data_IF_683533889513
#
_entry.id   IF_683533889513
#
_cell.length_a   1.000
_cell.length_b   1.000
_cell.length_c   1.000
_cell.angle_alpha   90.00
_cell.angle_beta   90.00
_cell.angle_gamma   90.00
#
_symmetry.space_group_name_H-M   'P 1'
#
loop_
_entity.id
_entity.type
_entity.pdbx_description
1 polymer ?
#
# COMPACT_ATOMS: atom_id res chain seq x y z
N UNK A 1 -16.56 11.83 -7.99
CA UNK A 1 -15.57 10.88 -7.88
C UNK A 1 -16.21 10.09 -6.50
N UNK A 2 -15.60 8.55 -6.56
CA UNK A 2 -16.53 7.37 -5.82
C UNK A 2 -15.58 7.86 -3.84
N UNK A 3 -16.33 8.12 -3.21
CA UNK A 3 -15.55 8.30 -1.82
C UNK A 3 -14.57 6.75 -1.34
N UNK A 4 -13.57 7.49 -0.82
CA UNK A 4 -12.43 6.39 -0.47
C UNK A 4 -13.12 5.72 0.60
N UNK A 5 -13.23 4.34 0.22
CA UNK A 5 -13.72 3.26 1.31
C UNK A 5 -12.55 3.25 2.53
N UNK A 6 -12.45 2.93 3.63
CA UNK A 6 -11.04 2.45 4.25
C UNK A 6 -10.61 1.71 4.45
N UNK A 7 -9.21 0.99 4.18
CA UNK A 7 -8.90 0.16 4.08
C UNK A 7 -8.25 -0.31 5.78
N UNK A 8 -8.19 -1.74 5.78
CA UNK A 8 -7.53 -2.54 6.95
C UNK A 8 -6.24 -2.34 6.81
N UNK A 9 -5.56 -1.82 5.93
CA UNK A 9 -4.02 -1.66 5.23
C UNK A 9 -3.86 -0.20 6.10
N UNK A 10 -4.97 0.90 5.93
CA UNK A 10 -4.48 1.89 6.14
C UNK A 10 -3.88 1.60 7.62
N UNK A 11 -4.56 1.24 8.95
CA UNK A 11 -3.82 1.19 10.56
C UNK A 11 -2.80 0.77 10.05
N UNK A 12 -2.69 -0.31 9.13
CA UNK A 12 -1.38 -0.97 9.18
C UNK A 12 0.06 -0.20 9.24
N UNK A 13 -0.22 0.74 8.07
CA UNK A 13 0.25 1.37 7.15
C UNK A 13 0.91 2.26 8.44
N UNK A 14 -0.35 3.40 9.13
CA UNK A 14 0.04 3.98 10.08
C UNK A 14 1.27 3.86 10.73
N UNK A 15 0.95 2.15 11.04
CA UNK A 15 1.59 2.16 12.71
C UNK A 15 3.13 1.62 11.63
N UNK A 16 3.44 1.11 11.12
CA UNK A 16 4.58 0.83 10.50
C UNK A 16 5.23 1.76 9.85
N UNK A 17 4.89 2.93 9.80
CA UNK A 17 5.35 4.66 9.13
C UNK A 17 6.16 4.71 9.87
N UNK A 18 5.04 4.96 11.71
CA UNK A 18 5.85 5.66 12.75
C UNK A 18 6.83 4.92 13.45
N UNK A 19 7.28 3.97 12.88
CA UNK A 19 8.88 3.11 13.34
C UNK A 19 9.63 2.96 12.54
N UNK A 20 9.43 3.27 10.95
CA UNK A 20 10.45 3.02 9.92
C UNK A 20 10.47 4.57 9.43
N UNK A 21 11.53 4.42 8.60
CA UNK A 21 12.10 5.13 7.38
C UNK A 21 11.24 5.12 6.38
N UNK A 22 10.63 3.94 5.88
CA UNK A 22 10.10 3.88 4.59
C UNK A 22 9.11 2.70 4.70
N UNK A 23 8.01 2.61 3.90
CA UNK A 23 7.06 1.35 3.62
C UNK A 23 6.57 1.06 2.61
N UNK A 24 6.98 -0.03 1.95
CA UNK A 24 6.92 -0.73 1.07
C UNK A 24 5.40 -1.37 0.98
N UNK A 25 4.49 -1.16 -0.37
CA UNK A 25 2.73 -1.83 0.04
C UNK A 25 3.03 -2.13 -1.57
N UNK A 26 3.08 -4.00 -0.72
CA UNK A 26 2.79 -4.97 -2.29
C UNK A 26 1.86 -5.73 -2.51
N UNK A 27 0.97 -5.21 -3.67
CA UNK A 27 -0.02 -6.31 -3.80
C UNK A 27 -0.42 -6.31 -5.17
N UNK A 28 -1.40 -7.14 -5.84
CA UNK A 28 -1.85 -7.54 -6.84
C UNK A 28 -2.29 -5.93 -7.78
N UNK A 29 -2.21 -5.81 -9.07
CA UNK A 29 -2.98 -4.21 -9.82
C UNK A 29 -3.99 -4.03 -9.82
N UNK A 30 -4.37 -2.85 -9.37
CA UNK A 30 -5.43 -2.26 -9.43
C UNK A 30 -5.84 -2.81 -7.84
N UNK A 31 -5.43 -3.61 -6.57
CA UNK A 31 -6.34 -3.46 -5.35
C UNK A 31 -6.00 -2.46 -4.56
N UNK A 32 -5.88 -1.17 -4.89
CA UNK A 32 -5.83 0.06 -4.60
C UNK A 32 -4.69 0.80 -3.71
N UNK A 33 -3.75 0.04 -4.12
CA UNK A 33 -2.20 0.29 -3.36
C UNK A 33 -1.87 2.15 -3.19
N UNK A 34 -2.00 2.13 -4.40
CA UNK A 34 -1.62 4.18 -4.17
C UNK A 34 -2.76 4.69 -4.06
N UNK A 35 -4.09 4.75 -4.29
CA UNK A 35 -5.00 4.94 -3.47
C UNK A 35 -4.83 5.17 -2.30
N UNK A 36 -4.70 3.95 -1.35
CA UNK A 36 -4.47 4.03 -0.23
C UNK A 36 -3.18 4.46 0.16
N UNK A 37 -2.02 4.76 -0.61
CA UNK A 37 -0.54 5.69 -0.11
C UNK A 37 -1.16 7.42 0.05
N UNK A 38 -1.81 7.11 -1.11
CA UNK A 38 -1.95 8.92 -1.12
C UNK A 38 -3.03 9.77 -0.16
N UNK A 39 -3.76 8.71 1.04
CA UNK A 39 -4.36 8.92 1.78
C UNK A 39 -3.05 9.78 3.36
N UNK A 40 -2.14 9.43 3.20
CA UNK A 40 -1.07 9.32 3.98
C UNK A 40 0.30 10.23 3.33
N UNK A 41 -0.23 9.94 2.28
CA UNK A 41 1.26 10.69 1.20
C UNK A 41 1.04 12.44 1.51
N UNK A 42 1.96 13.71 1.62
CA UNK A 42 1.99 14.63 1.20
C UNK A 42 2.36 15.40 0.09
N UNK A 43 3.35 14.32 -0.68
CA UNK A 43 3.90 14.71 -1.83
C UNK A 43 3.97 13.27 -2.45
N UNK A 44 3.93 12.97 -4.07
CA UNK A 44 3.98 12.42 -4.89
C UNK A 44 5.19 12.14 -5.78
N UNK A 45 5.97 11.55 -6.08
CA UNK A 45 6.46 10.85 -7.45
C UNK A 45 5.81 9.99 -8.13
N UNK A 46 5.59 10.03 -8.94
CA UNK A 46 4.76 9.10 -9.93
C UNK A 46 5.51 8.44 -11.06
N UNK A 47 5.98 7.42 -11.01
CA UNK A 47 7.00 6.68 -11.71
C UNK A 47 6.21 5.76 -12.93
N UNK A 48 4.58 5.69 -12.45
CA UNK A 48 3.49 5.26 -13.34
C UNK A 48 3.75 6.07 -14.86
N UNK A 49 3.89 7.84 -14.62
CA UNK A 49 3.56 7.86 -15.73
C UNK A 49 4.93 8.39 -16.57
N UNK A 50 4.90 8.17 -17.51
CA UNK A 50 6.01 8.04 -18.32
C UNK A 50 6.41 9.05 -19.09
N UNK A 51 6.19 10.31 -18.44
CA UNK A 51 6.52 11.75 -18.53
C UNK A 51 7.51 11.49 -17.54
N UNK A 52 7.08 11.48 -16.46
CA UNK A 52 7.41 11.51 -14.72
C UNK A 52 8.56 10.40 -15.37
N UNK A 53 9.09 9.23 -15.39
CA UNK A 53 9.70 8.08 -15.33
C UNK A 53 11.07 8.93 -16.37
N UNK A 54 11.02 9.34 -17.71
CA UNK A 54 11.72 9.77 -18.72
C UNK A 54 12.77 10.72 -17.64
N UNK A 55 11.93 11.84 -17.46
CA UNK A 55 12.59 12.14 -16.45
C UNK A 55 13.31 12.06 -15.62
N UNK A 56 12.68 11.58 -14.59
CA UNK A 56 13.34 10.84 -13.07
C UNK A 56 14.65 9.96 -13.64
N UNK A 57 14.31 8.72 -15.16
CA UNK A 57 15.72 8.35 -15.29
C UNK A 57 16.71 8.93 -15.90
N UNK A 58 16.52 10.24 -16.00
CA UNK A 58 17.82 11.43 -16.32
C UNK A 58 18.51 12.31 -15.13
N UNK A 59 17.03 12.17 -14.43
CA UNK A 59 17.39 13.04 -13.07
C UNK A 59 18.57 12.21 -12.12
N UNK A 60 17.88 10.71 -11.60
CA UNK A 60 18.94 10.02 -11.16
C UNK A 60 20.08 9.28 -11.32
N UNK A 61 20.62 9.79 -12.16
CA UNK A 61 22.15 9.92 -13.14
C UNK A 61 22.62 11.25 -12.46
N UNK A 62 22.29 12.28 -12.92
CA UNK A 62 22.69 13.38 -12.33
C UNK A 62 23.02 13.92 -10.67
N UNK A 63 21.41 14.11 -10.13
CA UNK A 63 21.14 14.34 -8.92
C UNK A 63 20.51 12.86 -8.41
N UNK A 64 20.91 11.97 -7.44
CA UNK A 64 19.47 11.26 -7.15
C UNK A 64 18.65 11.85 -5.52
N UNK A 65 19.29 12.60 -5.01
CA UNK A 65 18.95 13.03 -4.18
C UNK A 65 17.53 14.28 -3.80
N UNK A 66 17.74 14.95 -5.73
CA UNK A 66 16.48 15.59 -5.85
C UNK A 66 15.08 15.05 -5.95
N UNK A 67 15.17 13.46 -6.21
CA UNK A 67 13.56 12.68 -6.85
C UNK A 67 12.90 12.78 -5.49
N UNK A 68 13.95 12.58 -4.19
CA UNK A 68 13.56 12.38 -3.22
C UNK A 68 13.14 13.58 -2.14
N UNK A 69 13.19 14.73 -2.66
CA UNK A 69 12.62 15.83 -2.06
C UNK A 69 11.35 16.13 -2.35
N UNK A 70 10.76 16.83 -1.08
CA UNK A 70 9.40 16.68 -0.98
C UNK A 70 8.68 16.77 0.66
N UNK A 71 7.37 16.95 0.52
CA UNK A 71 6.84 16.85 2.23
C UNK A 71 6.34 15.63 1.96
N UNK A 72 6.69 15.58 3.14
CA UNK A 72 6.90 13.97 4.03
C UNK A 72 5.86 13.53 5.10
N UNK A 73 5.06 12.18 4.72
CA UNK A 73 5.66 11.25 3.69
C UNK A 73 5.43 11.54 2.34
N UNK A 74 6.56 11.15 1.38
CA UNK A 74 6.59 10.67 0.22
C UNK A 74 6.30 9.95 -0.58
N UNK A 75 5.31 9.95 -1.41
CA UNK A 75 5.10 8.67 -2.29
C UNK A 75 5.83 8.47 -3.30
N UNK A 76 6.26 7.43 -3.64
CA UNK A 76 6.94 6.73 -4.82
C UNK A 76 6.05 5.41 -5.44
N UNK A 77 5.38 6.25 -6.38
CA UNK A 77 4.79 5.50 -7.04
C UNK A 77 5.05 4.70 -8.31
N UNK A 78 4.44 3.24 -8.17
CA UNK A 78 5.33 2.28 -9.12
C UNK A 78 6.46 2.22 -9.03
N UNK A 79 7.66 2.08 -8.01
CA UNK A 79 8.84 2.27 -7.76
C UNK A 79 9.71 1.33 -9.01
N UNK A 80 9.15 0.46 -9.34
CA UNK A 80 9.80 -0.85 -9.90
C UNK A 80 9.80 -0.14 -11.13
N UNK A 81 9.36 0.64 -11.89
CA UNK A 81 9.40 1.44 -12.67
C UNK A 81 11.66 1.92 -13.10
N UNK A 82 11.60 2.39 -11.54
CA UNK A 82 13.52 3.09 -11.51
C UNK A 82 13.63 2.22 -10.36
N UNK A 83 14.21 0.70 -10.88
CA UNK A 83 14.73 0.02 -9.52
C UNK A 83 16.30 0.59 -9.02
N UNK A 84 16.97 1.22 -9.71
CA UNK A 84 17.74 2.45 -9.15
C UNK A 84 17.18 3.14 -7.73
N UNK A 85 16.16 3.30 -7.94
CA UNK A 85 15.17 4.70 -6.67
C UNK A 85 15.73 3.74 -5.48
N UNK A 86 15.39 2.87 -5.37
CA UNK A 86 15.73 1.91 -4.34
C UNK A 86 16.79 2.25 -3.10
N UNK A 87 17.87 1.96 -3.96
CA UNK A 87 19.04 2.22 -3.10
C UNK A 87 19.56 3.82 -2.79
N UNK A 88 18.98 4.65 -3.55
CA UNK A 88 18.88 5.98 -3.02
C UNK A 88 17.77 6.39 -2.34
N UNK A 89 16.92 5.95 -1.87
CA UNK A 89 15.32 5.89 -0.39
C UNK A 89 16.42 4.94 0.65
N UNK A 90 17.21 4.08 0.49
CA UNK A 90 18.13 3.68 1.08
C UNK A 90 19.01 4.62 2.14
N UNK A 91 19.39 5.21 1.36
CA UNK A 91 20.57 6.23 1.62
C UNK A 91 20.07 7.10 2.29
N UNK A 92 18.86 7.72 1.48
CA UNK A 92 18.10 9.00 1.94
C UNK A 92 17.47 8.59 3.64
N UNK A 93 16.79 7.18 4.12
CA UNK A 93 16.55 7.05 5.27
C UNK A 93 17.45 7.02 6.01
N UNK A 94 18.91 6.45 5.62
CA UNK A 94 19.82 6.78 6.87
C UNK A 94 20.10 8.42 6.96
N UNK A 95 20.49 9.10 5.77
CA UNK A 95 20.78 10.18 6.20
C UNK A 95 19.59 10.78 7.04
N UNK A 96 18.63 10.87 6.68
CA UNK A 96 18.00 11.70 7.52
C UNK A 96 17.83 11.09 8.84
N UNK A 97 17.75 10.19 9.24
CA UNK A 97 17.43 9.41 10.58
C UNK A 97 16.49 9.49 11.19
N UNK A 98 15.37 9.65 10.44
CA UNK A 98 13.78 9.96 11.08
C UNK A 98 12.96 8.92 10.36
N UNK A 99 11.67 8.27 11.05
CA UNK A 99 10.80 7.76 10.69
C UNK A 99 9.58 8.47 9.58
N UNK A 100 8.90 7.75 9.22
CA UNK A 100 7.79 8.73 8.23
C UNK A 100 8.29 9.37 7.12
N UNK A 101 9.37 9.19 6.30
CA UNK A 101 9.61 9.58 5.50
C UNK A 101 9.28 9.29 3.62
N UNK A 102 8.86 8.02 3.30
CA UNK A 102 8.52 7.63 2.18
C UNK A 102 7.61 5.99 2.22
N UNK A 103 6.75 6.11 1.33
CA UNK A 103 5.57 5.27 0.90
C UNK A 103 6.06 4.92 -0.19
N UNK A 104 6.35 2.99 -0.54
CA UNK A 104 6.81 2.86 -1.97
C UNK A 104 5.32 1.85 -2.20
N UNK A 105 4.74 2.22 -3.51
CA UNK A 105 3.94 1.18 -4.15
C UNK A 105 4.64 0.37 -5.82
N UNK A 106 3.99 -0.68 -5.47
CA UNK A 106 4.65 -1.80 -6.39
C UNK A 106 3.65 -2.85 -6.56
N UNK A 107 3.65 -3.56 -8.08
CA UNK A 107 3.27 -4.74 -8.17
C UNK A 107 4.23 -5.96 -7.06
N UNK A 108 3.57 -6.92 -6.72
CA UNK A 108 4.29 -8.05 -6.23
C UNK A 108 5.39 -9.06 -7.07
N UNK A 109 5.64 -8.43 -8.15
CA UNK A 109 6.80 -8.71 -8.73
C UNK A 109 7.86 -7.84 -8.88
N UNK A 110 9.02 -8.23 -7.94
CA UNK A 110 10.36 -7.54 -8.10
C UNK A 110 10.87 -7.68 -9.27
N UNK A 111 11.05 -6.33 -10.08
CA UNK A 111 12.16 -6.82 -11.18
C UNK A 111 13.18 -7.34 -10.72
N UNK A 112 13.69 -8.26 -11.65
CA UNK A 112 14.91 -8.82 -11.08
C UNK A 112 16.08 -8.44 -10.01
N UNK A 113 15.96 -9.79 -8.88
CA UNK A 113 16.51 -9.49 -7.76
C UNK A 113 17.86 -9.27 -7.95
N UNK A 114 18.79 -9.11 -9.07
CA UNK A 114 19.87 -8.36 -9.38
C UNK A 114 19.96 -6.92 -9.54
N UNK A 115 18.53 -6.28 -9.67
CA UNK A 115 18.89 -4.68 -9.93
C UNK A 115 18.72 -3.90 -8.45
N UNK A 116 18.51 -4.66 -7.54
CA UNK A 116 19.12 -4.00 -5.83
C UNK A 116 20.17 -4.30 -4.98
N UNK A 117 21.13 -4.06 -5.23
CA UNK A 117 22.78 -4.16 -4.27
C UNK A 117 22.40 -4.17 -2.99
N UNK A 118 21.38 -3.83 -2.18
CA UNK A 118 20.92 -4.32 -1.02
C UNK A 118 19.37 -4.31 -0.72
N UNK A 119 19.51 -5.00 0.63
CA UNK A 119 18.19 -5.48 1.60
C UNK A 119 17.66 -3.83 1.87
N UNK A 120 16.73 -4.21 1.87
CA UNK A 120 15.82 -2.74 2.87
C UNK A 120 15.76 -3.04 4.71
N UNK A 121 16.55 -3.81 4.90
CA UNK A 121 16.46 -4.65 5.95
C UNK A 121 16.59 -3.65 7.30
N UNK A 122 15.87 -3.70 8.13
CA UNK A 122 16.12 -2.49 9.12
C UNK A 122 14.97 -0.94 8.91
N UNK A 123 14.98 -0.57 7.67
CA UNK A 123 14.91 0.87 6.73
C UNK A 123 13.57 0.75 6.79
N UNK A 124 13.14 -0.33 6.15
CA UNK A 124 11.89 -0.63 5.21
C UNK A 124 10.65 -1.57 6.12
N UNK A 125 9.80 -1.11 5.99
CA UNK A 125 8.45 -2.11 6.55
C UNK A 125 7.54 -2.55 5.67
N UNK A 126 7.27 -3.94 5.60
CA UNK A 126 6.36 -4.08 4.12
C UNK A 126 4.65 -4.33 4.76
N UNK A 127 4.42 -3.93 3.75
CA UNK A 127 2.84 -4.19 4.02
C UNK A 127 1.67 -5.04 2.72
N UNK A 128 1.61 -6.13 2.69
CA UNK A 128 1.05 -6.97 1.83
C UNK A 128 -0.39 -6.65 1.57
N UNK A 129 -1.13 -5.86 0.50
CA UNK A 129 -2.00 -5.06 0.20
C UNK A 129 -2.78 -6.55 -0.63
N UNK A 130 -4.56 -6.62 -0.12
CA UNK A 130 -5.08 -7.58 -1.10
C UNK A 130 -6.01 -7.23 -1.51
N UNK A 131 -7.23 -7.04 -2.01
CA UNK A 131 -8.37 -6.96 -3.01
C UNK A 131 -8.98 -7.23 -1.31
N UNK A 132 -10.65 -5.73 -1.94
CA UNK A 132 -11.23 -5.48 -0.04
C UNK A 132 -12.13 -6.99 0.16
N UNK A 133 -12.34 -7.15 1.41
CA UNK A 133 -12.56 -7.99 2.13
C UNK A 133 -14.09 -7.25 2.46
N UNK A 134 -15.04 -8.22 2.79
CA UNK A 134 -16.53 -8.06 2.89
C UNK A 134 -16.59 -7.13 3.44
N UNK A 135 -16.16 -7.18 4.71
CA UNK A 135 -15.72 -5.89 5.68
C UNK A 135 -15.94 -4.41 5.10
N UNK A 136 -14.83 -4.39 4.37
CA UNK A 136 -13.95 -2.78 3.45
C UNK A 136 -15.04 -3.09 2.59
N UNK A 137 -15.84 -3.53 1.98
CA UNK A 137 -16.47 -3.24 0.79
C UNK A 137 -17.98 -3.06 1.68
N UNK A 138 -18.61 -3.44 2.72
CA UNK A 138 -19.36 -2.90 3.36
C UNK A 138 -20.85 -4.18 3.86
N UNK A 139 -20.37 -5.22 2.64
CA UNK A 139 -21.10 -6.43 3.26
C UNK A 139 -21.37 -7.37 4.35
N UNK A 140 -20.07 -7.08 5.18
CA UNK A 140 -20.12 -7.95 6.56
C UNK A 140 -20.05 -6.77 7.58
N UNK A 141 -21.00 -6.75 8.58
CA UNK A 141 -21.16 -6.27 9.58
C UNK A 141 -19.91 -5.89 10.25
N UNK A 142 -18.94 -7.00 10.87
CA UNK A 142 -18.02 -7.05 11.44
C UNK A 142 -18.14 -7.19 12.72
N UNK A 143 -19.52 -8.08 12.97
CA UNK A 143 -20.11 -8.14 14.28
C UNK A 143 -19.25 -9.35 15.41
N UNK A 144 -18.12 -10.33 14.53
CA UNK A 144 -17.37 -11.23 14.76
C UNK A 144 -16.21 -11.28 15.04
N UNK A 145 -15.37 -10.86 16.00
CA UNK A 145 -14.31 -10.30 15.77
C UNK A 145 -13.13 -12.21 16.05
N UNK A 146 -12.29 -12.39 15.34
CA UNK A 146 -11.21 -13.62 15.28
C UNK A 146 -10.40 -13.13 16.83
N UNK A 147 -9.84 -12.16 16.76
CA UNK A 147 -9.19 -11.89 18.44
C UNK A 147 -10.63 -12.03 19.64
N UNK A 148 -11.32 -11.80 19.31
CA UNK A 148 -12.39 -11.52 20.66
C UNK A 148 -13.13 -12.93 20.85
N UNK A 149 -12.70 -13.74 19.81
CA UNK A 149 -13.13 -15.35 19.40
C UNK A 149 -11.82 -16.11 20.55
N UNK A 150 -10.30 -15.33 20.01
CA UNK A 150 -9.03 -16.14 20.77
C UNK A 150 -9.21 -15.48 22.05
N UNK A 151 -9.67 -14.99 22.47
CA UNK A 151 -10.26 -14.10 24.18
C UNK A 151 -11.16 -14.74 25.06
N UNK A 152 -11.91 -15.55 23.90
CA UNK A 152 -13.09 -16.52 24.88
C UNK A 152 -14.13 -15.82 24.90
N UNK A 153 -14.34 -14.16 24.26
CA UNK A 153 -15.38 -13.82 24.28
C UNK A 153 -16.74 -13.69 24.26
N UNK A 154 -17.12 -13.83 24.95
CA UNK A 154 -18.96 -14.50 24.02
C UNK A 154 -19.69 -13.55 22.89
N UNK A 155 -19.79 -14.08 21.89
CA UNK A 155 -20.61 -13.68 20.90
C UNK A 155 -22.12 -14.00 20.94
N UNK A 156 -23.22 -12.74 20.57
CA UNK A 156 -24.72 -13.43 20.66
C UNK A 156 -25.05 -13.35 19.40
N UNK A 157 -26.08 -14.27 19.14
CA UNK A 157 -26.67 -14.55 17.97
C UNK A 157 -26.78 -13.61 16.74
N UNK A 158 -25.63 -14.00 15.94
CA UNK A 158 -25.52 -12.58 14.81
C UNK A 158 -26.91 -13.10 13.54
N UNK A 159 -27.54 -12.30 12.99
CA UNK A 159 -28.20 -12.28 11.93
C UNK A 159 -27.48 -11.76 10.76
N UNK A 160 -26.76 -12.34 9.67
CA UNK A 160 -26.41 -12.50 8.03
C UNK A 160 -27.64 -12.00 7.43
N UNK A 161 -27.80 -10.87 6.77
CA UNK A 161 -28.69 -10.48 5.94
C UNK A 161 -28.42 -11.41 4.40
N UNK A 162 -27.86 -11.67 4.46
CA UNK A 162 -26.85 -12.67 2.58
C UNK A 162 -27.31 -13.40 2.69
N UNK A 163 -28.68 -13.53 1.90
CA UNK A 163 -28.96 -14.86 1.30
C UNK A 163 -27.81 -15.86 1.05
N UNK A 164 -28.32 -16.97 0.09
CA UNK A 164 -27.22 -18.18 -0.74
C UNK A 164 -27.13 -17.19 -2.10
N UNK A 165 -28.29 -16.47 -2.84
CA UNK A 165 -27.98 -15.75 -4.18
C UNK A 165 -27.15 -14.68 -3.70
N UNK A 166 -27.47 -14.08 -2.95
CA UNK A 166 -26.25 -12.50 -2.73
C UNK A 166 -24.91 -13.34 -2.22
N UNK A 167 -24.65 -14.19 -1.73
CA UNK A 167 -23.70 -14.73 -1.53
C UNK A 167 -22.56 -15.21 -2.72
N UNK A 168 -23.89 -15.89 -3.66
CA UNK A 168 -23.30 -16.18 -5.13
C UNK A 168 -22.42 -15.39 -5.91
N UNK A 169 -23.42 -14.34 -5.69
CA UNK A 169 -23.05 -13.10 -6.29
C UNK A 169 -21.76 -12.33 -6.07
N UNK A 170 -21.79 -12.17 -4.57
CA UNK A 170 -20.61 -11.86 -4.19
C UNK A 170 -18.94 -12.53 -4.05
N UNK A 171 -19.35 -13.73 -4.18
CA UNK A 171 -18.19 -15.20 -4.52
C UNK A 171 -17.89 -14.17 -6.01
N UNK A 172 -18.53 -14.60 -7.19
CA UNK A 172 -18.39 -14.28 -8.42
C UNK A 172 -17.63 -12.86 -8.58
N UNK A 173 -18.27 -11.93 -8.13
CA UNK A 173 -17.65 -10.69 -8.30
C UNK A 173 -16.54 -10.57 -7.82
N UNK A 174 -16.61 -10.96 -6.57
CA UNK A 174 -15.03 -10.47 -5.87
C UNK A 174 -14.97 -9.42 -5.05
N UNK A 175 -13.29 -9.17 -4.44
CA UNK A 175 -12.81 -8.12 -3.90
C UNK A 175 -12.31 -6.77 -4.54
N UNK A 176 -12.15 -6.81 -5.68
CA UNK A 176 -11.22 -5.52 -6.56
C UNK A 176 -12.22 -4.15 -6.69
N UNK A 177 -11.59 -3.09 -5.98
CA UNK A 177 -12.21 -1.77 -5.67
C UNK A 177 -13.43 -1.59 -6.70
N UNK A 178 -13.14 -1.56 -7.62
CA UNK A 178 -14.14 -1.42 -8.72
C UNK A 178 -15.14 -2.27 -8.85
N UNK A 179 -15.16 -3.32 -8.59
CA UNK A 179 -15.79 -4.44 -8.55
C UNK A 179 -16.97 -4.51 -6.91
N UNK A 180 -16.82 -3.75 -6.16
CA UNK A 180 -17.10 -3.34 -5.22
C UNK A 180 -18.18 -2.47 -5.52
N UNK A 181 -18.36 -1.57 -6.26
CA UNK A 181 -18.94 0.15 -6.65
C UNK A 181 -20.44 -0.71 -7.64
N UNK A 182 -20.54 -1.81 -7.98
CA UNK A 182 -21.83 -2.53 -8.28
C UNK A 182 -22.58 -2.91 -7.62
#
# INVERSE_FOLDING_TARGET
MAKYKQRIADRIIERKIMGKGAVLIEGPKWCGKTTTAKQLAKSTLDLGDSSTLIQSKQMIELSPGTLLEGATPRLIDEWQALPTIWDTIRSEVDRRGEPSQFILTGSSVLPNANETIHSGTGRFAYVKMRTMSLYESGESTGSVSLTDLFEGKPFGVMHNKIDLEELAFLTCRGGWPWATLI
#
